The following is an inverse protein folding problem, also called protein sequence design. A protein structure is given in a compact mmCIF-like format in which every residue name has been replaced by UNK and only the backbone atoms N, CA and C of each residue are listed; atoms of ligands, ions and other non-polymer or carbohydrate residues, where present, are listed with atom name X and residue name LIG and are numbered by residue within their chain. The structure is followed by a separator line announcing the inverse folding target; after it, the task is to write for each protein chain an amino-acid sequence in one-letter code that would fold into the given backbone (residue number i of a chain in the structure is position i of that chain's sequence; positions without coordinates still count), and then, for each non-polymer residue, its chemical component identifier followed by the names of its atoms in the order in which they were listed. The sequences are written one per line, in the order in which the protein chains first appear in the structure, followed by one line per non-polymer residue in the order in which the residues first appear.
data_IF_171459309361
#
_entry.id   IF_171459309361
#
_cell.length_a   1.000
_cell.length_b   1.000
_cell.length_c   1.000
_cell.angle_alpha   90.00
_cell.angle_beta   90.00
_cell.angle_gamma   90.00
#
_symmetry.space_group_name_H-M   'P 1'
#
loop_
_entity.id
_entity.type
_entity.pdbx_description
1 polymer ?
#
# COMPACT_ATOMS: atom_id res chain seq x y z
N UNK A 1 18.40 0.34 1.20
CA UNK A 1 17.78 1.15 1.83
C UNK A 1 16.96 1.01 2.94
N UNK A 2 16.77 1.46 4.32
CA UNK A 2 15.46 1.23 4.85
C UNK A 2 14.73 3.10 5.13
N UNK A 3 13.20 2.53 4.50
CA UNK A 3 12.84 3.44 5.05
C UNK A 3 12.92 4.05 6.60
N UNK A 4 13.05 5.45 7.03
CA UNK A 4 13.39 5.86 8.23
C UNK A 4 11.46 6.64 8.82
N UNK A 5 11.77 6.65 10.30
CA UNK A 5 10.67 7.58 10.43
C UNK A 5 10.68 8.97 10.56
N UNK A 6 10.06 9.73 9.17
CA UNK A 6 10.42 10.46 8.55
C UNK A 6 10.72 10.88 7.16
N UNK A 7 11.20 9.64 6.65
CA UNK A 7 11.23 9.60 5.18
C UNK A 7 9.77 9.62 4.49
N UNK A 8 9.85 10.50 3.36
CA UNK A 8 8.39 10.91 1.86
C UNK A 8 8.56 8.66 1.79
N UNK A 9 7.78 8.31 1.48
CA UNK A 9 7.45 7.08 0.68
C UNK A 9 7.39 7.48 -0.35
N UNK A 10 8.08 6.90 -1.28
CA UNK A 10 8.39 6.87 -2.53
C UNK A 10 6.95 6.47 -3.70
N UNK A 11 7.19 7.36 -4.63
CA UNK A 11 6.23 7.44 -5.64
C UNK A 11 6.94 5.98 -6.48
N UNK A 12 5.47 5.23 -6.14
CA UNK A 12 5.85 3.94 -6.92
C UNK A 12 4.12 3.10 -7.11
N UNK A 13 4.15 2.37 -8.37
CA UNK A 13 2.70 2.54 -8.76
C UNK A 13 2.52 0.88 -8.25
N UNK A 14 1.65 0.39 -7.73
CA UNK A 14 1.48 -1.02 -7.28
C UNK A 14 0.26 -1.39 -8.07
N UNK A 15 0.40 -2.66 -8.69
CA UNK A 15 -0.67 -3.21 -8.98
C UNK A 15 -1.48 -4.18 -8.13
N UNK A 16 -2.73 -4.24 -7.76
CA UNK A 16 -2.89 -5.06 -7.01
C UNK A 16 -4.38 -6.01 -8.00
N UNK A 17 -4.89 -7.00 -7.51
CA UNK A 17 -6.05 -7.93 -8.37
C UNK A 17 -7.34 -7.35 -7.57
N UNK A 18 -8.05 -6.45 -8.38
CA UNK A 18 -9.20 -6.15 -8.16
C UNK A 18 -10.43 -7.66 -9.24
N UNK A 19 -11.74 -7.27 -8.57
CA UNK A 19 -12.68 -8.13 -9.02
C UNK A 19 -12.82 -8.73 -11.08
N UNK A 20 -12.73 -6.69 -11.41
CA UNK A 20 -12.85 -6.48 -12.78
C UNK A 20 -11.16 -6.91 -13.23
N UNK A 21 -10.21 -7.34 -12.32
CA UNK A 21 -8.86 -7.58 -13.11
C UNK A 21 -7.34 -6.90 -12.40
N UNK A 22 -6.64 -6.71 -13.11
CA UNK A 22 -5.32 -6.26 -12.45
C UNK A 22 -5.72 -4.54 -12.57
N UNK A 23 -5.71 -4.11 -11.70
CA UNK A 23 -5.38 -2.51 -11.41
C UNK A 23 -4.39 -1.88 -10.90
N UNK A 24 -3.87 -0.60 -11.58
CA UNK A 24 -3.11 -0.11 -11.01
C UNK A 24 -2.72 0.88 -9.93
N UNK A 25 -2.86 1.28 -9.16
CA UNK A 25 -2.63 2.30 -7.90
C UNK A 25 -1.54 3.09 -7.77
N UNK A 26 -1.43 4.08 -7.57
CA UNK A 26 0.05 5.13 -7.20
C UNK A 26 -0.15 5.10 -5.70
N UNK A 27 0.91 4.81 -5.05
CA UNK A 27 1.38 4.92 -3.59
C UNK A 27 0.92 6.38 -3.24
N UNK A 28 0.85 7.85 -4.17
CA UNK A 28 0.33 8.67 -3.97
C UNK A 28 -0.83 8.97 -3.07
N UNK A 29 -1.49 8.33 -4.30
CA UNK A 29 -3.38 8.64 -4.06
C UNK A 29 -3.53 7.47 -2.94
N UNK A 30 -2.95 6.75 -2.31
CA UNK A 30 -2.52 5.75 -1.16
C UNK A 30 -2.54 6.56 0.47
N UNK A 31 -1.35 6.99 0.00
CA UNK A 31 -0.80 7.74 1.16
C UNK A 31 -1.20 9.66 1.85
N UNK A 32 -1.52 9.96 0.31
CA UNK A 32 -2.24 11.29 0.74
C UNK A 32 -3.12 11.78 1.47
N UNK A 33 -2.68 12.82 2.27
CA UNK A 33 -4.27 13.03 3.36
C UNK A 33 -4.68 12.21 4.29
N UNK A 34 -4.27 10.74 4.20
CA UNK A 34 -4.54 9.89 5.06
C UNK A 34 -3.66 9.31 6.16
N UNK A 35 -3.96 8.70 7.18
CA UNK A 35 -2.94 8.56 8.49
C UNK A 35 -3.37 6.87 7.86
N UNK A 36 -2.30 6.24 6.88
CA UNK A 36 -2.11 4.64 7.01
C UNK A 36 -1.06 3.77 7.35
N UNK A 37 -1.39 2.87 7.96
CA UNK A 37 -0.43 1.60 8.53
C UNK A 37 -0.55 0.40 7.30
N UNK A 38 0.95 0.90 6.33
CA UNK A 38 0.97 -0.43 5.91
C UNK A 38 1.62 -1.42 6.29
N UNK A 39 1.12 -3.04 6.19
CA UNK A 39 2.00 -3.80 6.52
C UNK A 39 2.30 -4.52 5.03
N UNK A 40 3.68 -4.90 5.36
CA UNK A 40 4.32 -5.70 4.41
C UNK A 40 4.60 -7.35 4.96
N UNK A 41 4.07 -8.13 4.49
CA UNK A 41 4.05 -9.55 4.86
C UNK A 41 5.11 -10.15 3.75
N UNK A 42 6.07 -11.07 4.13
CA UNK A 42 7.45 -11.42 3.32
C UNK A 42 6.98 -12.91 3.02
N UNK A 43 5.56 -13.48 3.41
CA UNK A 43 4.57 -14.94 2.59
C UNK A 43 3.76 -14.18 2.65
N UNK A 44 3.10 -14.63 1.92
CA UNK A 44 2.15 -14.92 0.43
C UNK A 44 0.78 -15.50 1.40
N UNK A 45 0.16 -15.75 2.76
CA UNK A 45 -1.15 -16.03 2.92
C UNK A 45 -1.89 -15.01 3.48
N UNK A 46 -2.79 -15.12 2.00
CA UNK A 46 -4.20 -14.06 1.63
C UNK A 46 -4.80 -13.69 3.17
N UNK A 47 -4.49 -12.47 3.66
CA UNK A 47 -5.63 -11.69 4.28
C UNK A 47 -5.80 -10.30 4.39
N UNK A 48 -6.88 -9.77 3.70
CA UNK A 48 -7.48 -8.41 3.37
C UNK A 48 -6.88 -7.58 4.86
N UNK A 49 -6.11 -6.51 4.25
CA UNK A 49 -6.12 -5.62 5.34
C UNK A 49 -7.57 -4.46 5.11
N UNK A 50 -8.07 -5.10 6.02
CA UNK A 50 -9.54 -3.89 6.47
C UNK A 50 -9.20 -2.44 7.24
N UNK A 51 -9.25 -1.38 6.39
CA UNK A 51 -9.24 -0.49 6.59
C UNK A 51 -10.05 0.53 7.81
N UNK A 52 -10.08 0.22 9.21
CA UNK A 52 -11.19 0.56 9.86
C UNK A 52 -11.34 2.05 9.59
N UNK A 53 -12.26 2.85 10.31
CA UNK A 53 -13.03 3.98 9.78
C UNK A 53 -12.47 4.82 11.32
#
# INVERSE_FOLDING_TARGET
MAIKVGDQIPSVSLSYMDSNGPQTISTEELFKGKKVVLIAMASLLKRSVRIAT
#
